data_IF_916809477825
#
_entry.id   IF_916809477825
#
_cell.length_a   1.000
_cell.length_b   1.000
_cell.length_c   1.000
_cell.angle_alpha   90.00
_cell.angle_beta   90.00
_cell.angle_gamma   90.00
#
_symmetry.space_group_name_H-M   'P 1'
#
loop_
_entity.id
_entity.type
_entity.pdbx_description
1 polymer ?
#
# COMPACT_ATOMS: atom_id res chain seq x y z
N UNK A 1 -2.77 -17.31 -3.86
CA UNK A 1 -1.34 -17.73 -4.63
C UNK A 1 -1.58 -17.80 -6.20
N UNK A 2 -1.37 -18.56 -6.52
CA UNK A 2 -1.44 -19.00 -8.08
C UNK A 2 -2.42 -17.57 -9.00
N UNK A 3 -3.02 -17.59 -8.41
CA UNK A 3 -4.36 -16.40 -9.57
C UNK A 3 -3.28 -15.16 -9.25
N UNK A 4 -2.97 -14.52 -7.85
CA UNK A 4 -2.45 -13.60 -7.82
C UNK A 4 -1.13 -13.10 -8.62
N UNK A 5 -0.33 -14.51 -9.00
CA UNK A 5 0.84 -14.77 -9.88
C UNK A 5 0.50 -14.61 -10.99
N UNK A 6 -0.54 -14.96 -11.37
CA UNK A 6 -1.35 -14.82 -13.11
C UNK A 6 -1.93 -13.20 -13.08
N UNK A 7 -2.15 -12.22 -12.13
CA UNK A 7 -2.82 -10.92 -12.50
C UNK A 7 -1.44 -10.56 -12.52
N UNK A 8 0.00 -10.62 -11.47
CA UNK A 8 0.93 -10.16 -11.86
C UNK A 8 1.76 -10.26 -13.22
N UNK A 9 1.38 -11.33 -13.64
CA UNK A 9 2.58 -11.74 -15.27
C UNK A 9 1.31 -10.99 -16.31
N UNK A 10 0.47 -11.13 -16.07
CA UNK A 10 -0.61 -10.42 -17.69
C UNK A 10 -0.26 -8.80 -17.31
N UNK A 11 -0.12 -8.07 -15.96
CA UNK A 11 0.17 -6.62 -15.94
C UNK A 11 1.41 -6.23 -16.38
N UNK A 12 2.44 -6.89 -16.10
CA UNK A 12 3.82 -6.88 -16.56
C UNK A 12 4.43 -7.00 -18.27
N UNK A 13 3.54 -7.92 -18.45
CA UNK A 13 3.26 -8.00 -20.27
C UNK A 13 2.53 -6.66 -20.79
N UNK A 14 1.16 -6.60 -20.36
CA UNK A 14 0.80 -5.22 -20.67
C UNK A 14 1.72 -4.06 -20.49
N UNK A 15 2.65 -3.56 -19.48
CA UNK A 15 3.62 -2.37 -19.47
C UNK A 15 3.98 -2.63 -20.65
N UNK A 16 4.91 -3.44 -20.82
CA UNK A 16 6.14 -3.66 -22.08
C UNK A 16 5.19 -3.93 -23.41
N UNK A 17 4.21 -4.14 -23.32
CA UNK A 17 3.37 -3.75 -24.69
C UNK A 17 3.18 -2.73 -25.40
N UNK A 18 3.22 -1.57 -24.04
CA UNK A 18 2.81 -0.40 -24.56
C UNK A 18 4.10 0.82 -24.23
N UNK A 19 5.16 0.57 -23.13
CA UNK A 19 5.82 1.38 -23.01
C UNK A 19 7.43 0.45 -23.19
N UNK A 20 8.05 1.27 -23.86
CA UNK A 20 9.61 0.55 -24.38
C UNK A 20 10.57 0.87 -22.68
N UNK A 21 11.58 0.11 -23.01
CA UNK A 21 12.13 -0.41 -21.40
C UNK A 21 13.12 0.78 -21.15
N UNK A 22 13.43 1.71 -21.87
CA UNK A 22 14.17 3.31 -21.19
C UNK A 22 13.13 3.97 -20.96
N UNK A 23 11.90 4.35 -20.97
CA UNK A 23 10.65 4.48 -20.86
C UNK A 23 10.28 4.05 -19.17
N UNK A 24 10.23 2.97 -19.18
CA UNK A 24 9.98 2.09 -17.50
C UNK A 24 11.66 1.89 -16.83
N UNK A 25 12.50 2.59 -16.68
CA UNK A 25 13.32 2.74 -16.60
C UNK A 25 13.41 4.12 -15.99
N UNK A 26 12.88 5.37 -17.06
CA UNK A 26 13.35 6.36 -16.59
C UNK A 26 11.64 6.91 -15.86
N UNK A 27 10.97 5.99 -15.70
CA UNK A 27 9.61 6.90 -15.03
C UNK A 27 9.72 6.48 -13.43
N UNK A 28 9.61 7.42 -12.91
CA UNK A 28 8.94 7.04 -10.99
C UNK A 28 7.64 6.09 -10.89
N UNK A 29 6.84 6.61 -11.78
CA UNK A 29 5.69 6.02 -11.49
C UNK A 29 5.03 5.22 -13.17
N UNK A 30 5.57 4.10 -12.97
CA UNK A 30 5.10 3.51 -14.54
C UNK A 30 3.37 3.19 -15.00
N UNK A 31 2.55 3.02 -14.09
CA UNK A 31 1.06 3.25 -14.25
C UNK A 31 0.32 3.97 -14.30
N UNK A 32 1.47 5.18 -13.97
CA UNK A 32 1.02 6.73 -14.31
C UNK A 32 1.06 7.25 -15.83
N UNK A 33 2.53 6.85 -16.01
CA UNK A 33 3.17 6.99 -17.89
C UNK A 33 2.16 6.19 -19.04
N UNK A 34 1.63 4.58 -17.93
CA UNK A 34 1.12 3.22 -19.01
C UNK A 34 -0.15 4.45 -19.10
N UNK A 35 -0.69 5.24 -18.47
CA UNK A 35 -2.11 5.60 -18.30
C UNK A 35 -2.32 6.81 -18.91
N UNK A 36 -0.52 7.66 -19.06
CA UNK A 36 -1.17 9.09 -20.10
C UNK A 36 -0.98 8.31 -21.65
N UNK A 37 -0.40 7.46 -21.84
CA UNK A 37 -0.28 6.89 -23.38
C UNK A 37 -1.74 5.99 -23.55
N UNK A 38 -1.99 5.58 -23.09
CA UNK A 38 -3.54 4.09 -23.27
C UNK A 38 -4.84 5.11 -23.07
N UNK A 39 -5.00 6.26 -22.12
CA UNK A 39 -6.25 6.94 -21.60
C UNK A 39 -6.24 8.44 -22.15
N UNK A 40 -5.01 8.54 -22.62
CA UNK A 40 -5.09 10.25 -23.24
C UNK A 40 -5.91 10.79 -22.48
N UNK A 41 -7.12 10.93 -23.09
CA UNK A 41 -8.49 11.70 -22.29
C UNK A 41 -8.63 12.01 -20.93
N UNK A 42 -8.60 10.25 -20.64
CA UNK A 42 -8.85 9.95 -19.43
C UNK A 42 -7.77 9.59 -18.57
N UNK A 43 -6.58 10.08 -18.29
CA UNK A 43 -5.53 9.73 -17.45
C UNK A 43 -5.32 9.54 -16.39
N UNK A 44 -6.28 10.83 -15.83
CA UNK A 44 -6.11 10.96 -14.49
C UNK A 44 -7.04 10.26 -13.51
N UNK A 45 -7.80 8.98 -14.17
CA UNK A 45 -8.18 7.83 -13.53
C UNK A 45 -7.07 7.05 -12.59
N UNK A 46 -6.11 7.18 -13.68
CA UNK A 46 -4.83 6.11 -13.57
C UNK A 46 -4.12 6.41 -11.59
N UNK A 47 -3.99 8.06 -11.71
CA UNK A 47 -3.09 8.56 -10.13
C UNK A 47 -4.65 8.12 -9.18
N UNK A 48 -5.42 8.37 -9.84
CA UNK A 48 -6.76 8.71 -8.39
C UNK A 48 -6.91 6.93 -8.19
N UNK A 49 -6.74 5.74 -8.93
CA UNK A 49 -7.30 4.33 -8.71
C UNK A 49 -5.62 4.00 -7.91
N UNK A 50 -4.89 3.96 -8.21
CA UNK A 50 -3.54 3.97 -7.73
C UNK A 50 -3.38 4.67 -5.63
N UNK A 51 -4.05 5.62 -5.82
CA UNK A 51 -3.92 6.47 -4.62
C UNK A 51 -5.11 5.82 -4.07
N UNK A 52 -5.80 5.72 -4.47
CA UNK A 52 -7.01 5.08 -3.19
C UNK A 52 -7.02 3.58 -3.28
N UNK A 53 -5.82 2.90 -3.69
CA UNK A 53 -5.45 1.47 -3.35
C UNK A 53 -4.11 1.49 -2.40
N UNK A 54 -3.10 2.39 -2.62
CA UNK A 54 -2.22 2.50 -1.63
C UNK A 54 -2.62 3.16 -0.56
N UNK A 55 -3.84 3.93 -0.56
CA UNK A 55 -4.48 4.66 0.73
C UNK A 55 -4.97 3.57 1.83
N UNK A 56 -5.75 2.47 1.42
CA UNK A 56 -6.49 1.35 1.93
C UNK A 56 -5.20 0.10 2.21
N UNK A 57 -4.50 0.09 1.18
CA UNK A 57 -3.08 -0.64 1.75
C UNK A 57 -2.43 -0.46 2.90
N UNK A 58 -2.28 0.71 3.27
CA UNK A 58 -1.67 1.62 4.02
C UNK A 58 -2.56 1.63 5.55
N UNK A 59 -4.08 2.04 5.36
CA UNK A 59 -4.95 1.56 6.42
C UNK A 59 -5.19 0.60 7.04
N UNK A 60 -5.22 -0.66 6.39
CA UNK A 60 -4.92 -2.31 6.40
C UNK A 60 -3.54 -2.40 7.14
N UNK A 61 -2.40 -1.90 6.86
CA UNK A 61 -1.50 -2.21 7.32
C UNK A 61 -1.29 -1.78 9.02
N UNK A 62 -2.00 -0.57 9.12
CA UNK A 62 -1.91 0.52 10.32
C UNK A 62 -2.97 -0.65 11.73
N UNK A 63 -3.83 -1.15 10.86
CA UNK A 63 -5.13 -1.79 11.77
C UNK A 63 -3.99 -3.56 11.97
N UNK A 64 -2.82 -3.86 10.95
CA UNK A 64 -2.52 -5.10 11.51
C UNK A 64 -1.10 -4.69 12.58
N UNK A 65 -0.71 -3.48 12.19
CA UNK A 65 0.52 -3.55 13.34
C UNK A 65 0.64 -3.64 14.56
N UNK A 66 -0.72 -2.08 14.74
CA UNK A 66 -1.11 -1.79 16.23
C UNK A 66 -1.73 -3.05 16.73
N UNK A 67 -2.46 -4.42 16.10
CA UNK A 67 -2.65 -5.68 17.08
C UNK A 67 -1.20 -6.34 17.20
N UNK A 68 -0.42 -6.40 16.49
CA UNK A 68 1.13 -6.73 16.54
C UNK A 68 1.93 -6.63 17.64
N UNK A 69 1.92 -4.82 17.83
CA UNK A 69 2.33 -4.34 18.73
C UNK A 69 1.89 -4.20 20.21
N UNK A 70 0.70 -4.09 20.13
CA UNK A 70 -0.44 -4.94 21.50
C UNK A 70 -0.36 -6.28 21.88
N UNK A 71 0.21 -7.51 21.09
CA UNK A 71 0.52 -8.48 21.60
C UNK A 71 1.76 -8.45 21.92
N UNK A 72 2.39 -7.73 21.47
CA UNK A 72 4.58 -7.77 21.23
C UNK A 72 4.40 -7.11 22.81
N UNK A 73 3.66 -6.01 23.21
CA UNK A 73 4.11 -5.31 24.34
C UNK A 73 3.45 -6.43 25.51
N UNK A 74 2.43 -7.11 25.52
CA UNK A 74 2.21 -8.07 26.15
C UNK A 74 2.85 -9.22 26.93
N UNK A 75 3.70 -9.66 25.61
CA UNK A 75 4.58 -10.87 25.57
C UNK A 75 5.90 -9.88 26.26
N UNK A 76 6.17 -8.92 26.61
CA UNK A 76 6.90 -8.27 26.86
C UNK A 76 8.28 -8.37 26.85
N UNK A 77 8.02 -8.49 25.08
CA UNK A 77 8.92 -7.95 23.90
C UNK A 77 9.14 -6.51 23.87
N UNK A 78 8.31 -5.48 24.04
CA UNK A 78 8.48 -4.28 23.56
C UNK A 78 7.64 -3.45 25.50
N UNK A 79 7.99 -2.38 25.39
CA UNK A 79 7.44 -1.59 26.45
C UNK A 79 6.29 -1.49 26.61
N UNK A 80 5.87 -1.80 28.09
CA UNK A 80 4.32 -1.86 28.32
C UNK A 80 3.49 -0.62 27.87
N UNK A 81 4.29 0.58 27.93
CA UNK A 81 3.72 2.45 27.60
C UNK A 81 2.74 1.76 26.04
N UNK A 82 3.18 1.17 25.66
CA UNK A 82 2.66 0.33 24.04
C UNK A 82 1.63 -0.47 23.97
N UNK A 83 1.81 -0.87 24.96
CA UNK A 83 0.32 -1.68 25.40
C UNK A 83 -1.04 -1.05 25.45
N UNK A 84 -1.33 0.75 26.14
CA UNK A 84 -1.89 1.82 26.43
C UNK A 84 -2.79 1.92 25.29
N UNK A 85 -4.27 1.28 25.86
CA UNK A 85 -5.44 1.18 25.01
C UNK A 85 -5.97 3.17 25.32
N UNK A 86 -6.29 4.21 24.40
CA UNK A 86 -7.31 5.60 24.95
C UNK A 86 -8.63 4.62 25.53
N UNK A 87 -9.29 5.34 26.54
CA UNK A 87 -10.52 4.83 27.01
C UNK A 87 -11.43 5.60 26.34
N UNK A 88 -11.21 6.73 25.69
CA UNK A 88 -12.61 7.42 25.01
C UNK A 88 -12.80 6.86 23.30
N UNK A 89 -11.71 6.60 22.44
CA UNK A 89 -11.53 5.51 21.24
C UNK A 89 -11.15 4.32 21.04
N UNK A 90 -11.13 3.60 21.80
CA UNK A 90 -10.75 2.08 22.11
C UNK A 90 -9.78 2.14 21.25
N UNK A 91 -8.76 3.20 20.82
CA UNK A 91 -7.45 3.13 19.99
C UNK A 91 -6.15 2.84 20.48
N UNK A 92 -5.23 1.84 19.97
CA UNK A 92 -4.09 1.79 20.70
C UNK A 92 -3.07 2.84 19.66
N UNK A 93 -3.33 4.43 20.73
CA UNK A 93 -3.07 5.54 20.24
C UNK A 93 -1.40 5.72 20.08
N UNK A 94 -0.73 5.34 21.48
CA UNK A 94 0.95 5.16 21.48
C UNK A 94 1.50 3.87 20.66
N UNK A 95 1.07 2.81 19.90
CA UNK A 95 1.47 2.03 19.30
C UNK A 95 1.26 2.65 17.81
N UNK A 96 0.28 3.79 17.47
CA UNK A 96 0.03 4.03 16.22
C UNK A 96 1.19 5.62 16.12
N UNK A 97 1.36 6.43 17.06
CA UNK A 97 2.28 7.10 17.17
C UNK A 97 3.90 6.39 16.93
N UNK A 98 3.87 5.56 17.11
CA UNK A 98 5.17 4.61 16.87
C UNK A 98 5.60 3.95 15.52
N UNK A 99 4.87 3.69 14.91
CA UNK A 99 4.46 3.26 13.40
C UNK A 99 4.85 4.60 12.46
#
# INVERSE_FOLDING_TARGET
MPLVTIIYMVTNVAYFSVLSTDEILSSDAVAVTFGDKMLDYMSWVMPFAVACSTFGSLNGAIFASSRLFFVGARNGHLPAAISLINVNCLTPVPSLIFL
#
